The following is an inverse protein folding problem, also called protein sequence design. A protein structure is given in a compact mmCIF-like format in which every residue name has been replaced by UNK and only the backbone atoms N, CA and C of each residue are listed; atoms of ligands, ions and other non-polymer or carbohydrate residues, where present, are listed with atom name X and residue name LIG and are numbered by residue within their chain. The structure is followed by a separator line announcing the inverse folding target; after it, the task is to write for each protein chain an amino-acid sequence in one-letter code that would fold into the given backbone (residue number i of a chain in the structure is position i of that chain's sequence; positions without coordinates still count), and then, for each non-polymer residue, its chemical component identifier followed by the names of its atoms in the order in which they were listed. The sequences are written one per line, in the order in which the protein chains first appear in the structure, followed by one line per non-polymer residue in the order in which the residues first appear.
data_IF_894364920079
#
_entry.id   IF_894364920079
#
_cell.length_a   1.000
_cell.length_b   1.000
_cell.length_c   1.000
_cell.angle_alpha   90.00
_cell.angle_beta   90.00
_cell.angle_gamma   90.00
#
_symmetry.space_group_name_H-M   'P 1'
#
loop_
_entity.id
_entity.type
_entity.pdbx_description
1 polymer ?
#
# COMPACT_ATOMS: atom_id res chain seq x y z
N UNK A 1 -16.25 -3.57 -2.20
CA UNK A 1 -14.94 -4.10 -2.55
C UNK A 1 -13.71 -3.91 -3.42
N UNK A 2 -12.57 -3.63 -2.11
CA UNK A 2 -11.58 -2.90 -3.39
C UNK A 2 -10.92 -3.50 -3.50
N UNK A 3 -10.41 -4.84 -3.76
CA UNK A 3 -9.83 -5.60 -4.05
C UNK A 3 -10.26 -5.96 -5.93
N UNK A 4 -8.82 -6.04 -6.81
CA UNK A 4 -9.06 -6.39 -7.94
C UNK A 4 -9.44 -7.64 -7.77
N UNK A 5 -10.82 -8.05 -8.82
CA UNK A 5 -11.34 -9.45 -9.16
C UNK A 5 -11.08 -10.10 -10.17
N UNK A 6 -10.56 -11.28 -9.44
CA UNK A 6 -9.98 -12.36 -10.28
C UNK A 6 -11.23 -12.80 -10.88
N UNK A 7 -11.37 -13.36 -12.94
CA UNK A 7 -12.77 -13.89 -12.69
C UNK A 7 -12.19 -15.10 -13.54
N UNK A 8 -10.83 -15.53 -13.73
CA UNK A 8 -10.60 -16.84 -14.22
C UNK A 8 -8.74 -16.75 -14.04
N UNK A 9 -8.48 -18.12 -13.94
CA UNK A 9 -7.13 -19.15 -13.36
C UNK A 9 -7.35 -20.07 -14.41
N UNK A 10 -6.19 -20.27 -15.16
CA UNK A 10 -5.68 -21.53 -15.47
C UNK A 10 -4.03 -21.88 -15.66
N UNK A 11 -3.85 -23.50 -16.14
CA UNK A 11 -2.34 -23.13 -15.79
C UNK A 11 -2.50 -23.50 -17.49
N UNK A 12 -1.64 -23.02 -17.88
CA UNK A 12 -1.08 -23.59 -18.95
C UNK A 12 0.10 -24.55 -19.51
N UNK A 13 0.12 -25.84 -19.87
CA UNK A 13 0.87 -26.69 -19.23
C UNK A 13 1.56 -27.12 -20.42
N UNK A 14 1.79 -26.34 -21.91
CA UNK A 14 2.95 -26.52 -22.45
C UNK A 14 4.03 -25.24 -22.49
N UNK A 15 3.16 -24.27 -21.95
CA UNK A 15 4.50 -22.98 -21.51
C UNK A 15 4.58 -22.98 -19.95
N UNK A 16 4.16 -23.86 -19.44
CA UNK A 16 4.24 -23.87 -17.44
C UNK A 16 3.71 -22.60 -16.78
N UNK A 17 2.75 -22.11 -17.66
CA UNK A 17 2.62 -20.25 -16.93
C UNK A 17 1.57 -20.89 -16.25
N UNK A 18 0.92 -20.19 -14.84
CA UNK A 18 -0.29 -19.78 -14.59
C UNK A 18 -0.98 -18.43 -14.86
N UNK A 19 -1.85 -18.70 -15.17
CA UNK A 19 -2.36 -17.24 -16.22
C UNK A 19 -3.63 -16.85 -15.28
N UNK A 20 -3.65 -15.47 -15.62
CA UNK A 20 -5.04 -14.86 -14.33
C UNK A 20 -5.73 -13.85 -15.61
N UNK A 21 -7.07 -14.11 -15.37
CA UNK A 21 -8.23 -12.81 -16.01
C UNK A 21 -8.41 -11.97 -14.69
N UNK A 22 -8.00 -10.55 -14.76
CA UNK A 22 -8.33 -10.14 -13.98
C UNK A 22 -9.47 -8.69 -14.43
N UNK A 23 -9.84 -7.85 -13.58
CA UNK A 23 -10.35 -6.42 -13.69
C UNK A 23 -9.21 -5.76 -13.57
N UNK A 24 -10.01 -4.88 -15.21
CA UNK A 24 -8.97 -3.80 -15.40
C UNK A 24 -9.13 -2.41 -14.89
N UNK A 25 -7.91 -2.24 -13.98
CA UNK A 25 -8.35 -0.75 -13.52
C UNK A 25 -7.37 0.44 -14.54
N UNK A 26 -8.43 1.24 -15.46
CA UNK A 26 -7.87 1.87 -16.59
C UNK A 26 -7.04 2.94 -16.11
N UNK A 27 -6.46 3.69 -15.52
CA UNK A 27 -5.70 4.65 -14.91
C UNK A 27 -4.45 4.44 -14.29
N UNK A 28 -4.30 3.13 -14.51
CA UNK A 28 -2.86 2.57 -13.67
C UNK A 28 -2.72 2.40 -12.40
N UNK A 29 -1.54 2.93 -11.41
CA UNK A 29 -1.64 2.35 -10.44
C UNK A 29 -1.00 3.72 -9.74
N UNK A 30 -1.03 3.78 -8.14
CA UNK A 30 -0.28 4.79 -7.35
C UNK A 30 1.34 5.45 -7.50
N UNK A 31 1.46 4.68 -8.35
CA UNK A 31 3.18 4.57 -8.09
C UNK A 31 3.13 5.65 -9.60
N UNK A 32 2.59 5.33 -10.45
CA UNK A 32 2.36 6.25 -11.88
C UNK A 32 1.61 7.42 -12.10
N UNK A 33 0.54 7.34 -10.99
CA UNK A 33 -0.20 8.44 -10.75
C UNK A 33 0.51 9.57 -10.17
N UNK A 34 1.34 9.00 -9.16
CA UNK A 34 2.27 10.27 -8.33
C UNK A 34 3.61 11.05 -9.79
N UNK A 35 4.04 10.36 -10.45
CA UNK A 35 5.06 10.97 -11.17
C UNK A 35 4.17 11.80 -12.11
N UNK A 36 3.17 11.57 -12.17
CA UNK A 36 1.90 12.51 -13.26
C UNK A 36 1.27 13.72 -12.29
N UNK A 37 1.10 13.48 -11.25
CA UNK A 37 -0.10 14.43 -10.54
C UNK A 37 1.12 15.07 -9.38
N UNK A 38 2.14 16.01 -9.50
CA UNK A 38 3.25 16.61 -8.53
C UNK A 38 2.12 16.88 -7.26
N UNK A 39 1.08 17.03 -7.07
CA UNK A 39 -0.03 17.44 -6.42
C UNK A 39 -1.15 16.53 -6.25
N UNK A 40 -0.97 16.24 -4.59
CA UNK A 40 -2.65 15.07 -4.88
C UNK A 40 -3.10 15.32 -3.63
N UNK A 41 -4.71 16.14 -3.57
CA UNK A 41 -5.44 16.82 -2.90
C UNK A 41 -5.37 15.87 -1.41
N UNK A 42 -5.94 16.56 -0.62
CA UNK A 42 -5.57 15.95 0.81
C UNK A 42 -7.52 15.01 0.76
N UNK A 43 -7.86 15.55 0.36
CA UNK A 43 -9.34 14.94 0.19
C UNK A 43 -9.31 13.49 -0.66
N UNK A 44 -8.99 13.51 -2.02
CA UNK A 44 -8.05 12.71 -2.60
C UNK A 44 -7.50 11.53 -1.28
N UNK A 45 -6.18 11.66 -1.34
CA UNK A 45 -5.94 10.80 -0.11
C UNK A 45 -6.44 10.45 0.62
N UNK A 46 -6.99 11.20 1.78
CA UNK A 46 -8.31 10.85 2.81
C UNK A 46 -9.33 9.14 2.29
N UNK A 47 -9.81 9.81 0.93
CA UNK A 47 -11.34 8.74 0.10
C UNK A 47 -10.22 7.10 0.22
N UNK A 48 -8.71 7.57 -0.66
CA UNK A 48 -7.99 6.60 -1.25
C UNK A 48 -7.66 5.84 0.20
N UNK A 49 -7.05 6.27 0.98
CA UNK A 49 -6.59 5.48 2.29
C UNK A 49 -7.97 4.64 3.22
N UNK A 50 -9.21 5.70 3.19
CA UNK A 50 -10.30 4.48 3.60
C UNK A 50 -10.70 3.52 2.90
N UNK A 51 -10.40 3.68 1.35
CA UNK A 51 -10.75 2.49 0.65
C UNK A 51 -9.58 1.34 0.30
N UNK A 52 -8.94 1.66 0.63
CA UNK A 52 -7.33 0.75 0.84
C UNK A 52 -7.56 -0.22 2.32
N UNK A 53 -7.83 0.79 3.13
CA UNK A 53 -8.15 0.51 4.69
C UNK A 53 -8.97 -0.61 4.84
N UNK A 54 -10.40 -0.36 3.93
CA UNK A 54 -11.79 -1.27 3.34
C UNK A 54 -11.25 -2.71 2.81
N UNK A 55 -10.10 -2.50 1.97
CA UNK A 55 -9.21 -3.71 1.52
C UNK A 55 -8.98 -4.85 2.15
N UNK A 56 -7.96 -4.17 3.21
CA UNK A 56 -6.83 -4.64 4.14
C UNK A 56 -7.94 -5.32 4.84
N UNK A 57 -9.00 -4.73 5.92
CA UNK A 57 -9.74 -5.29 6.34
C UNK A 57 -10.82 -6.50 5.88
N UNK A 58 -10.94 -6.94 4.88
CA UNK A 58 -11.49 -7.91 4.32
C UNK A 58 -10.50 -8.59 4.33
N UNK A 59 -9.39 -8.62 3.42
CA UNK A 59 -8.28 -9.80 3.16
C UNK A 59 -8.02 -10.16 5.18
N UNK A 60 -8.12 -9.24 5.61
CA UNK A 60 -7.40 -9.55 7.26
C UNK A 60 -8.69 -10.28 8.42
N UNK A 61 -9.98 -9.72 7.73
CA UNK A 61 -10.69 -10.62 8.45
C UNK A 61 -11.46 -11.84 8.13
N UNK A 62 -10.88 -12.14 6.57
CA UNK A 62 -11.02 -13.47 5.65
C UNK A 62 -10.79 -14.57 7.15
N UNK A 63 -11.52 -15.60 6.85
CA UNK A 63 -11.37 -17.00 7.87
C UNK A 63 -11.19 -18.22 6.46
N UNK A 64 -10.34 -18.38 6.51
CA UNK A 64 -8.93 -18.14 7.35
C UNK A 64 -8.11 -16.81 6.86
N UNK A 65 -7.55 -15.67 7.63
CA UNK A 65 -7.03 -14.34 7.24
C UNK A 65 -5.96 -14.73 5.99
N UNK A 66 -5.99 -13.89 5.43
CA UNK A 66 -5.17 -13.35 3.95
C UNK A 66 -4.56 -12.56 4.18
N UNK A 67 -3.05 -12.66 4.33
CA UNK A 67 -1.74 -11.11 4.29
C UNK A 67 -1.47 -10.97 2.80
N UNK A 68 -0.89 -9.63 2.50
CA UNK A 68 -0.93 -9.09 1.38
C UNK A 68 0.88 -9.52 0.96
N UNK A 69 1.47 -8.83 2.00
CA UNK A 69 2.86 -9.72 1.80
C UNK A 69 3.71 -8.51 1.07
N UNK A 70 3.05 -7.92 -0.26
CA UNK A 70 3.29 -7.17 -1.23
C UNK A 70 2.52 -5.84 -1.25
N UNK A 71 2.47 -5.46 -0.54
CA UNK A 71 1.37 -4.17 -0.65
C UNK A 71 2.34 -2.81 -0.90
N UNK A 72 2.48 -2.53 -1.99
CA UNK A 72 2.70 -0.86 -2.85
C UNK A 72 2.17 -0.11 -3.28
N UNK A 73 2.31 0.66 -4.15
CA UNK A 73 1.91 1.74 -4.45
C UNK A 73 1.77 1.40 -6.07
N UNK A 74 2.98 0.04 -6.27
CA UNK A 74 2.28 -0.28 -7.90
C UNK A 74 1.73 -1.08 -7.99
N UNK A 75 1.03 -1.66 -6.37
CA UNK A 75 -0.17 -3.11 -6.51
C UNK A 75 -1.27 -2.44 -6.41
N UNK A 76 -1.62 -0.81 -6.32
CA UNK A 76 -2.75 -0.48 -5.97
C UNK A 76 -3.22 0.55 -6.88
N UNK A 77 -4.03 0.18 -7.83
CA UNK A 77 -4.71 0.36 -8.80
C UNK A 77 -5.64 1.37 -8.98
N UNK A 78 -5.37 2.39 -9.58
CA UNK A 78 -6.61 3.49 -9.91
C UNK A 78 -8.19 3.33 -11.16
N UNK A 79 -9.12 3.10 -10.78
CA UNK A 79 -10.03 3.94 -11.21
C UNK A 79 -10.36 5.16 -11.48
N UNK A 80 -9.51 5.81 -12.46
CA UNK A 80 -10.08 7.01 -12.22
C UNK A 80 -11.40 7.35 -12.75
N UNK A 81 -12.58 6.94 -13.31
CA UNK A 81 -13.52 7.36 -14.11
C UNK A 81 -14.55 7.76 -12.50
N UNK A 82 -14.24 7.23 -11.33
CA UNK A 82 -15.19 6.94 -9.93
C UNK A 82 -14.10 7.21 -8.93
N UNK A 83 -12.99 7.81 -9.03
CA UNK A 83 -11.92 7.96 -7.91
C UNK A 83 -11.80 6.97 -7.00
N UNK A 84 -12.01 5.90 -7.37
CA UNK A 84 -11.87 4.66 -6.97
C UNK A 84 -10.05 4.12 -6.63
N UNK A 85 -9.68 3.68 -5.72
CA UNK A 85 -8.53 2.37 -5.89
C UNK A 85 -8.77 1.23 -5.76
N UNK A 86 -8.23 0.05 -6.32
CA UNK A 86 -7.95 -1.37 -5.76
C UNK A 86 -6.73 -1.61 -5.12
N UNK A 87 -6.41 -2.72 -4.15
CA UNK A 87 -5.22 -3.52 -3.69
C UNK A 87 -5.33 -4.87 -4.94
N UNK A 88 -4.71 -5.08 -5.68
CA UNK A 88 -4.22 -6.03 -6.93
C UNK A 88 -2.84 -6.68 -6.56
N UNK A 89 -3.23 -7.66 -7.02
CA UNK A 89 -1.26 -8.64 -7.23
C UNK A 89 -1.14 -9.35 -5.67
N UNK A 90 -1.97 -10.63 -5.64
CA UNK A 90 -2.24 -11.01 -4.51
C UNK A 90 -0.67 -12.33 -5.12
N UNK A 91 0.06 -12.21 -5.52
CA UNK A 91 0.90 -12.98 -6.02
C UNK A 91 1.56 -13.66 -4.96
N UNK A 92 1.66 -12.65 -3.68
CA UNK A 92 2.92 -13.20 -2.85
C UNK A 92 1.74 -13.25 -1.89
N UNK A 93 0.21 -13.26 -1.57
CA UNK A 93 -0.23 -13.22 -0.55
C UNK A 93 -0.55 -14.85 0.16
N UNK A 94 -0.67 -14.44 1.57
CA UNK A 94 -0.39 -15.69 2.49
C UNK A 94 -1.92 -16.00 3.25
N UNK A 95 -2.16 -17.19 2.63
CA UNK A 95 -3.40 -17.83 3.72
C UNK A 95 -2.87 -18.68 5.04
N UNK A 96 -3.28 -17.76 6.29
CA UNK A 96 -2.73 -18.31 7.46
C UNK A 96 -3.43 -18.81 8.60
N UNK A 97 -3.22 -19.56 9.18
CA UNK A 97 -4.10 -20.36 10.09
C UNK A 97 -3.87 -19.56 11.75
N UNK A 98 -4.76 -20.35 12.46
CA UNK A 98 -5.31 -19.19 13.64
C UNK A 98 -4.18 -18.03 14.21
N UNK A 99 -3.17 -19.00 14.12
CA UNK A 99 -2.12 -17.87 14.73
C UNK A 99 -1.88 -16.74 14.09
N UNK A 100 -2.08 -16.73 12.94
CA UNK A 100 -2.30 -15.46 11.75
C UNK A 100 -0.75 -15.35 11.59
N UNK A 101 0.46 -15.85 11.71
CA UNK A 101 1.58 -16.36 11.39
C UNK A 101 2.20 -16.83 10.13
N UNK A 102 2.92 -16.10 9.59
CA UNK A 102 3.94 -16.34 8.26
C UNK A 102 5.52 -16.60 8.40
N UNK A 103 6.02 -17.35 7.82
CA UNK A 103 7.38 -17.42 7.79
C UNK A 103 8.26 -17.13 6.37
N UNK A 104 7.81 -16.76 6.14
CA UNK A 104 8.89 -16.08 4.53
C UNK A 104 9.20 -14.83 4.35
N UNK A 105 10.56 -14.75 3.97
CA UNK A 105 11.36 -13.00 3.71
C UNK A 105 10.68 -13.00 2.24
N UNK A 106 9.79 -12.25 1.58
CA UNK A 106 9.02 -11.84 0.68
C UNK A 106 8.22 -10.61 0.22
N UNK A 107 8.54 -9.85 -0.34
CA UNK A 107 8.04 -8.43 -0.84
C UNK A 107 9.43 -7.48 -1.36
N UNK A 108 8.70 -6.30 -1.52
CA UNK A 108 9.55 -5.28 -1.89
C UNK A 108 10.13 -4.34 -0.75
N UNK A 109 11.55 -4.64 -0.56
CA UNK A 109 12.45 -3.99 0.57
C UNK A 109 11.98 -2.85 1.40
N UNK A 110 11.55 -1.90 0.12
CA UNK A 110 11.45 -0.30 0.82
C UNK A 110 10.18 -0.26 1.46
N UNK A 111 9.43 -1.13 1.43
CA UNK A 111 7.93 -1.13 1.83
C UNK A 111 7.60 -2.31 3.05
N UNK A 112 8.78 -3.30 3.07
CA UNK A 112 8.38 -4.40 4.58
C UNK A 112 8.93 -3.75 5.59
N UNK A 113 8.15 -4.17 6.36
CA UNK A 113 7.97 -3.90 8.28
C UNK A 113 9.31 -4.38 8.72
N UNK A 114 9.57 -4.05 9.80
CA UNK A 114 11.41 -4.50 9.85
C UNK A 114 10.82 -6.34 10.64
N UNK A 115 9.81 -6.05 11.24
CA UNK A 115 9.38 -7.41 12.33
C UNK A 115 9.52 -8.80 11.05
N UNK A 116 9.20 -8.48 9.53
CA UNK A 116 9.33 -9.01 8.75
C UNK A 116 10.66 -9.85 8.33
N UNK A 117 11.79 -9.66 8.85
CA UNK A 117 13.01 -10.28 9.15
C UNK A 117 12.91 -11.12 10.36
N UNK A 118 12.37 -11.06 11.16
CA UNK A 118 12.25 -11.64 12.25
C UNK A 118 11.49 -13.41 12.13
N UNK A 119 11.00 -13.21 10.97
CA UNK A 119 9.69 -14.54 10.26
C UNK A 119 8.99 -14.71 11.23
N UNK A 120 8.87 -14.22 11.81
CA UNK A 120 7.34 -14.10 12.69
C UNK A 120 6.29 -12.94 12.86
N UNK A 121 5.28 -12.81 11.94
CA UNK A 121 4.43 -11.73 11.64
C UNK A 121 3.28 -11.61 11.12
N UNK A 122 2.38 -10.36 11.27
CA UNK A 122 1.52 -10.62 11.69
C UNK A 122 0.50 -9.90 10.42
N UNK A 123 -0.80 -10.07 9.96
CA UNK A 123 -0.78 -8.71 8.71
C UNK A 123 -0.81 -7.52 8.89
N UNK A 124 -0.38 -6.72 10.37
CA UNK A 124 -0.17 -5.95 10.40
C UNK A 124 1.34 -5.19 9.56
N UNK A 125 1.86 -6.28 8.92
CA UNK A 125 2.89 -5.73 7.82
C UNK A 125 2.25 -5.18 6.67
N UNK A 126 0.97 -5.12 6.43
CA UNK A 126 0.78 -4.84 5.28
C UNK A 126 -0.02 -3.33 5.50
N UNK A 127 -0.72 -3.09 7.10
CA UNK A 127 -0.48 -1.44 8.02
C UNK A 127 0.90 -1.35 7.20
N UNK A 128 1.81 -1.53 7.89
CA UNK A 128 3.28 -1.18 7.77
C UNK A 128 3.36 -0.44 6.36
N UNK A 129 3.16 -1.55 5.48
CA UNK A 129 3.25 -1.35 3.65
C UNK A 129 2.16 0.01 3.35
N UNK A 130 1.18 -0.09 4.16
CA UNK A 130 0.19 0.79 3.48
C UNK A 130 0.68 2.40 3.88
N UNK A 131 1.17 2.64 5.20
CA UNK A 131 2.04 3.95 5.51
C UNK A 131 3.46 4.46 4.95
N UNK A 132 3.76 3.22 4.05
CA UNK A 132 4.85 3.65 3.19
C UNK A 132 4.33 4.24 1.92
N UNK A 133 3.27 3.95 1.68
CA UNK A 133 2.54 4.02 0.57
C UNK A 133 1.99 5.39 0.54
N UNK A 134 1.34 5.84 1.69
CA UNK A 134 0.67 7.27 1.97
C UNK A 134 1.76 8.38 2.23
N UNK A 135 3.03 7.60 2.72
CA UNK A 135 4.13 8.44 2.75
C UNK A 135 4.97 8.53 1.06
N UNK A 136 4.73 7.87 0.16
CA UNK A 136 5.21 7.69 -0.57
C UNK A 136 4.74 8.74 -1.81
N UNK A 137 3.07 9.10 -2.04
CA UNK A 137 2.53 10.12 -2.57
C UNK A 137 2.57 11.25 -2.32
N UNK A 138 2.76 12.18 -1.14
CA UNK A 138 2.74 13.55 -1.02
C UNK A 138 4.40 14.03 -1.40
N UNK A 139 5.17 13.23 -1.24
CA UNK A 139 6.56 13.25 -1.67
C UNK A 139 7.46 12.74 -3.08
N UNK A 140 6.27 13.38 -3.80
CA UNK A 140 6.28 12.71 -5.29
C UNK A 140 7.85 13.56 -6.33
N UNK A 141 8.66 14.77 -5.29
CA UNK A 141 10.05 15.33 -5.92
C UNK A 141 11.00 14.38 -5.18
N UNK A 142 10.95 12.76 -4.61
CA UNK A 142 11.90 11.94 -4.25
C UNK A 142 11.63 10.79 -5.25
N UNK A 143 12.55 10.24 -5.68
CA UNK A 143 12.92 8.94 -6.66
C UNK A 143 12.78 8.41 -5.95
N UNK A 144 13.13 8.04 -5.27
CA UNK A 144 13.44 6.42 -4.41
C UNK A 144 13.08 6.85 -2.67
N UNK A 145 12.53 5.26 -2.02
CA UNK A 145 11.77 6.03 -0.74
C UNK A 145 12.82 6.27 0.27
N UNK A 146 14.46 5.44 0.17
CA UNK A 146 14.89 5.87 1.46
C UNK A 146 15.05 7.37 1.61
N UNK A 147 15.31 8.29 0.56
CA UNK A 147 15.43 9.81 0.07
C UNK A 147 14.00 10.28 0.90
N UNK A 148 12.72 9.94 1.10
CA UNK A 148 11.43 10.20 1.54
C UNK A 148 11.81 9.94 3.49
N UNK A 149 12.10 8.78 3.74
CA UNK A 149 12.41 8.21 4.86
C UNK A 149 13.29 9.20 5.26
N UNK A 150 14.75 9.54 4.64
CA UNK A 150 15.79 10.75 5.15
C UNK A 150 14.88 12.28 5.22
N UNK A 151 14.03 12.96 5.05
CA UNK A 151 13.27 14.30 5.20
C UNK A 151 12.25 13.95 5.67
N UNK A 152 11.64 12.65 6.16
CA UNK A 152 10.42 12.74 6.70
C UNK A 152 11.01 12.50 8.61
N UNK A 153 12.07 11.64 8.80
CA UNK A 153 12.72 11.94 10.39
C UNK A 153 13.51 12.90 10.41
N UNK A 154 14.05 13.76 9.46
CA UNK A 154 14.20 14.80 9.78
C UNK A 154 13.32 16.22 10.14
N UNK A 155 12.20 15.95 9.99
CA UNK A 155 10.94 16.83 9.90
C UNK A 155 11.10 17.32 8.95
N UNK A 156 11.74 17.34 7.67
CA UNK A 156 11.79 18.13 5.86
C UNK A 156 10.29 17.52 5.53
N UNK A 157 8.78 18.78 5.93
CA UNK A 157 8.06 18.26 4.67
C UNK A 157 8.22 18.23 3.36
N UNK A 158 7.50 17.35 2.10
CA UNK A 158 6.76 17.87 1.26
C UNK A 158 6.44 19.25 0.56
N UNK A 159 7.20 19.58 -0.82
CA UNK A 159 6.55 20.60 -1.52
C UNK A 159 5.07 20.53 -1.19
N UNK A 160 3.70 19.47 -1.55
CA UNK A 160 2.60 19.21 -1.30
C UNK A 160 2.15 19.70 -0.19
N UNK A 161 2.82 19.05 0.97
CA UNK A 161 1.90 20.04 2.42
C UNK A 161 2.13 21.29 2.11
N UNK A 162 3.62 21.77 2.33
CA UNK A 162 3.52 23.97 2.23
C UNK A 162 2.64 24.18 1.51
N UNK A 163 1.57 23.98 -0.22
CA UNK A 163 0.76 24.54 -0.70
C UNK A 163 -0.48 23.96 -1.14
N UNK A 164 -0.56 22.58 -0.30
CA UNK A 164 -1.77 21.97 -0.39
C UNK A 164 -2.50 21.57 0.77
N UNK A 165 -1.82 21.25 2.02
CA UNK A 165 -1.94 20.66 3.19
C UNK A 165 -2.34 21.92 4.28
N UNK A 166 -3.84 22.36 4.55
CA UNK A 166 -3.63 23.26 5.34
C UNK A 166 -4.26 22.97 6.99
N UNK A 167 -3.84 23.20 7.80
CA UNK A 167 -4.19 22.73 9.58
C UNK A 167 -4.13 21.28 9.82
N UNK A 168 -5.25 20.74 8.90
CA UNK A 168 -6.12 19.63 9.12
C UNK A 168 -5.10 18.43 8.46
N UNK A 169 -4.30 19.01 7.79
CA UNK A 169 -3.39 17.76 7.59
C UNK A 169 -2.17 17.63 8.37
N UNK A 170 -2.17 17.95 9.61
CA UNK A 170 -1.06 17.49 10.92
C UNK A 170 -0.90 16.39 11.37
N UNK A 171 -2.77 16.04 11.39
CA UNK A 171 -2.73 14.44 12.19
C UNK A 171 -1.83 12.99 11.31
N UNK A 172 -2.32 13.76 9.84
CA UNK A 172 -1.78 12.51 8.60
C UNK A 172 -0.37 12.89 8.41
N UNK A 173 0.22 14.35 8.95
CA UNK A 173 2.06 13.92 8.50
C UNK A 173 2.30 13.78 9.91
N UNK A 174 1.68 13.81 11.21
CA UNK A 174 2.52 13.02 12.10
C UNK A 174 2.52 11.21 12.58
N UNK A 175 1.21 11.06 11.90
CA UNK A 175 1.11 9.43 11.52
C UNK A 175 2.60 8.93 10.56
N UNK A 176 2.35 9.57 9.48
CA UNK A 176 3.57 9.49 8.42
C UNK A 176 4.59 9.55 9.10
N UNK A 177 4.59 10.12 9.61
CA UNK A 177 6.44 10.50 10.43
C UNK A 177 6.37 9.39 11.62
N UNK A 178 5.54 8.96 12.83
CA UNK A 178 5.23 7.97 13.17
C UNK A 178 5.76 6.86 12.26
N UNK A 179 5.32 6.02 11.40
CA UNK A 179 5.65 5.25 10.90
C UNK A 179 6.85 4.90 10.39
N UNK A 180 7.56 6.41 9.35
CA UNK A 180 9.01 6.45 9.50
C UNK A 180 9.84 6.08 10.67
N UNK A 181 9.28 6.38 11.78
CA UNK A 181 10.16 6.07 13.00
C UNK A 181 10.12 4.78 13.39
N UNK A 182 9.37 3.87 12.83
CA UNK A 182 8.71 2.44 13.31
C UNK A 182 7.72 2.35 14.12
N UNK A 183 7.18 3.25 14.16
CA UNK A 183 5.90 3.20 15.40
C UNK A 183 4.97 2.70 15.02
N UNK A 184 3.72 2.56 15.04
CA UNK A 184 2.10 1.99 14.77
C UNK A 184 1.35 2.92 14.57
N UNK A 185 0.49 2.98 13.50
CA UNK A 185 -0.40 3.76 13.00
C UNK A 185 -1.68 3.63 14.20
N UNK A 186 -1.57 4.82 14.89
CA UNK A 186 -2.85 5.21 15.48
C UNK A 186 -4.25 5.86 14.76
N UNK A 187 -4.71 5.56 14.25
CA UNK A 187 -5.95 5.64 13.54
C UNK A 187 -7.43 5.86 14.16
#
# INVERSE_FOLDING_TARGET
MYIIVCYSVWRDREHNTLNFITEVCTSGNLRTYRKKHRHVSIKVLKKWSKQVLEGLEYLHTSDPCIIHRDLNCSNIFINGNICQVKIGDLGLAAIVGRNHAAHSLIGTPEYMAPELYEEDYTEMVDIYSFGMCLLEIPYSECDIVVKIYKKVTSGVRSQAFEHGFGSRSEGIYCEMHSTAKGTTFGF
#
